data_IF_015467171986
#
_entry.id   IF_015467171986
#
_cell.length_a   1.000
_cell.length_b   1.000
_cell.length_c   1.000
_cell.angle_alpha   90.00
_cell.angle_beta   90.00
_cell.angle_gamma   90.00
#
_symmetry.space_group_name_H-M   'P 1'
#
loop_
_entity.id
_entity.type
_entity.pdbx_description
1 polymer ?
#
# COMPACT_ATOMS: atom_id res chain seq x y z
N UNK A 1 11.11 9.59 -14.42
CA UNK A 1 11.70 9.86 -13.10
C UNK A 1 10.42 9.24 -12.19
N UNK A 2 10.01 8.02 -11.44
CA UNK A 2 9.56 7.67 -10.48
C UNK A 2 9.05 8.81 -9.34
N UNK A 3 7.73 9.03 -9.18
CA UNK A 3 7.63 9.80 -7.95
C UNK A 3 7.55 9.38 -6.68
N UNK A 4 8.22 9.91 -5.97
CA UNK A 4 8.51 9.45 -4.31
C UNK A 4 7.43 10.01 -4.09
N UNK A 5 6.55 9.18 -3.74
CA UNK A 5 4.56 9.43 -3.12
C UNK A 5 4.39 9.18 -1.84
N UNK A 6 4.96 8.47 -1.33
CA UNK A 6 4.94 8.55 0.33
C UNK A 6 6.59 9.27 0.86
N UNK A 7 5.64 9.78 2.27
CA UNK A 7 6.79 10.58 3.29
C UNK A 7 7.68 9.54 3.53
N UNK A 8 7.10 8.38 2.78
CA UNK A 8 7.88 7.15 3.28
C UNK A 8 9.11 7.09 2.48
N UNK A 9 10.42 5.85 3.29
CA UNK A 9 11.32 5.05 2.17
C UNK A 9 10.80 4.30 1.56
N UNK A 10 9.50 3.35 1.77
CA UNK A 10 8.96 2.16 1.38
C UNK A 10 7.54 2.32 0.86
N UNK A 11 7.16 1.96 -0.24
CA UNK A 11 5.80 2.04 -0.44
C UNK A 11 5.03 0.90 0.44
N UNK A 12 4.04 1.34 1.34
CA UNK A 12 3.62 0.08 1.80
C UNK A 12 2.16 -0.24 1.11
N UNK A 13 1.61 -1.24 0.75
CA UNK A 13 0.52 -2.36 -0.25
C UNK A 13 -0.23 -2.94 0.11
N UNK A 14 -1.36 -3.55 -0.26
CA UNK A 14 -1.98 -4.84 0.40
C UNK A 14 -2.28 -5.37 -1.13
N UNK A 15 -1.89 -6.51 -1.18
CA UNK A 15 -2.70 -7.36 -2.22
C UNK A 15 -3.58 -7.96 -2.21
N UNK A 16 -4.42 -7.81 -2.74
CA UNK A 16 -6.03 -8.42 -2.62
C UNK A 16 -7.06 -8.86 -4.17
N UNK A 17 -7.12 -9.19 -4.13
CA UNK A 17 -8.08 -10.12 -5.13
C UNK A 17 -8.79 -8.57 -5.78
N UNK A 18 -8.46 -8.52 -7.06
CA UNK A 18 -9.54 -7.23 -7.87
C UNK A 18 -10.74 -7.33 -7.74
N UNK A 19 -11.93 -8.86 -7.60
CA UNK A 19 -13.00 -9.33 -7.45
C UNK A 19 -13.18 -8.63 -5.96
N UNK A 20 -12.80 -7.88 -4.99
CA UNK A 20 -13.06 -7.26 -3.98
C UNK A 20 -13.17 -6.02 -3.66
N UNK A 21 -12.86 -5.55 -4.72
CA UNK A 21 -12.85 -3.91 -4.64
C UNK A 21 -14.21 -3.70 -6.07
N UNK A 22 -14.69 -3.03 -4.71
CA UNK A 22 -16.46 -2.04 -5.17
C UNK A 22 -16.68 -0.92 -4.49
N UNK A 23 -16.74 -0.32 -5.48
CA UNK A 23 -17.29 -0.41 -6.89
C UNK A 23 -16.00 -0.16 -7.58
N UNK A 24 -15.68 -1.08 -8.79
CA UNK A 24 -14.45 -0.99 -9.50
C UNK A 24 -13.44 0.04 -9.87
N UNK A 25 -12.14 0.39 -9.59
CA UNK A 25 -11.56 1.14 -9.13
C UNK A 25 -11.99 2.34 -10.87
N UNK A 26 -11.82 1.75 -11.35
CA UNK A 26 -12.04 2.46 -12.91
C UNK A 26 -13.20 2.78 -13.10
N UNK A 27 -14.29 2.59 -12.38
CA UNK A 27 -15.74 3.57 -12.52
C UNK A 27 -15.30 4.80 -11.98
N UNK A 28 -14.71 5.32 -11.03
CA UNK A 28 -14.13 6.48 -11.13
C UNK A 28 -13.40 7.03 -12.13
N UNK A 29 -13.98 8.63 -12.45
CA UNK A 29 -13.46 9.16 -13.18
C UNK A 29 -11.84 10.00 -13.32
N UNK A 30 -11.65 10.04 -11.84
CA UNK A 30 -10.57 10.95 -11.52
C UNK A 30 -9.21 9.51 -11.31
N UNK A 31 -9.50 8.11 -11.07
CA UNK A 31 -8.74 7.28 -11.33
C UNK A 31 -8.74 7.14 -12.60
N UNK A 32 -6.91 7.13 -12.77
CA UNK A 32 -5.73 7.40 -13.73
C UNK A 32 -5.30 6.03 -13.78
N UNK A 33 -4.62 5.06 -14.77
CA UNK A 33 -3.69 4.12 -14.81
C UNK A 33 -2.48 4.60 -16.18
N UNK A 34 -1.50 4.25 -15.82
CA UNK A 34 -0.36 4.34 -17.23
C UNK A 34 0.20 2.77 -17.10
N UNK A 35 0.97 2.29 -18.05
CA UNK A 35 1.99 1.38 -17.74
C UNK A 35 3.21 1.59 -17.63
N UNK A 36 3.64 1.45 -16.37
CA UNK A 36 4.67 2.09 -15.68
C UNK A 36 6.46 1.35 -16.35
N UNK A 37 6.22 -0.41 -16.44
CA UNK A 37 7.00 -0.91 -16.98
C UNK A 37 6.56 -2.26 -18.26
N UNK A 38 6.62 -2.95 -19.24
CA UNK A 38 6.42 -3.68 -19.90
C UNK A 38 5.64 -4.66 -19.27
N UNK A 39 5.39 -4.86 -18.05
CA UNK A 39 4.68 -5.85 -17.15
C UNK A 39 4.11 -5.12 -16.43
N UNK A 40 3.64 -4.07 -16.20
CA UNK A 40 3.26 -3.35 -14.71
C UNK A 40 2.60 -1.99 -15.23
N UNK A 41 1.34 -1.81 -14.35
CA UNK A 41 0.62 -0.72 -14.17
C UNK A 41 0.85 0.26 -12.53
N UNK A 42 0.65 1.82 -12.80
CA UNK A 42 0.35 2.22 -11.63
C UNK A 42 -0.31 3.40 -11.98
N UNK A 43 -1.44 3.29 -10.86
CA UNK A 43 -2.50 4.18 -11.03
C UNK A 43 -2.73 5.04 -10.03
N UNK A 44 -3.50 6.05 -10.10
CA UNK A 44 -2.96 7.52 -9.49
C UNK A 44 -4.37 8.28 -9.70
N UNK A 45 -4.96 9.23 -8.69
CA UNK A 45 -5.42 10.05 -8.57
C UNK A 45 -5.78 11.33 -9.67
N UNK A 46 -6.30 11.69 -10.78
CA UNK A 46 -5.60 12.87 -11.92
C UNK A 46 -5.88 14.48 -11.01
N UNK A 47 -6.58 14.15 -10.01
CA UNK A 47 -7.25 15.25 -9.80
C UNK A 47 -5.83 15.93 -8.64
N UNK A 48 -5.44 15.15 -7.70
CA UNK A 48 -4.39 15.24 -6.43
C UNK A 48 -3.00 15.05 -6.80
N UNK A 49 -2.92 13.77 -7.78
CA UNK A 49 -1.46 12.57 -8.05
C UNK A 49 -1.50 11.81 -6.89
N UNK A 50 -2.25 11.66 -6.21
CA UNK A 50 -1.96 10.48 -5.08
C UNK A 50 -2.09 9.09 -5.54
N UNK A 51 -0.83 8.16 -5.70
CA UNK A 51 -0.53 7.04 -6.10
C UNK A 51 -1.66 5.90 -5.24
N UNK A 52 -2.51 4.91 -5.80
CA UNK A 52 -3.48 4.33 -5.59
C UNK A 52 -3.51 2.95 -5.25
N UNK A 53 -3.39 2.52 -6.88
CA UNK A 53 -2.71 0.97 -6.73
C UNK A 53 -1.61 0.55 -7.54
N UNK A 54 -1.17 -0.57 -7.93
CA UNK A 54 -0.15 -1.11 -8.66
C UNK A 54 -1.12 -2.73 -9.18
N UNK A 55 -1.29 -2.46 -10.66
CA UNK A 55 -1.22 -4.38 -10.89
C UNK A 55 0.16 -4.99 -11.87
N UNK A 56 0.24 -6.26 -11.81
CA UNK A 56 1.04 -6.85 -13.12
C UNK A 56 0.17 -7.51 -13.85
N UNK A 57 0.82 -7.67 -14.94
CA UNK A 57 0.24 -7.98 -16.16
C UNK A 57 -0.36 -9.54 -16.07
N UNK A 58 1.30 -10.14 -15.31
CA UNK A 58 0.51 -11.26 -15.28
C UNK A 58 0.19 -11.96 -14.66
N UNK A 59 -0.83 -11.03 -13.57
CA UNK A 59 -1.55 -11.51 -12.11
C UNK A 59 -2.90 -10.51 -12.12
N UNK A 60 -3.54 -10.13 -13.52
CA UNK A 60 -4.77 -9.13 -13.64
C UNK A 60 -5.44 -9.49 -12.72
N UNK A 61 -5.74 -10.45 -12.39
CA UNK A 61 -6.73 -10.97 -11.23
C UNK A 61 -6.22 -10.45 -9.54
N UNK A 62 -4.69 -9.79 -9.27
CA UNK A 62 -4.55 -9.16 -7.88
C UNK A 62 -4.45 -7.67 -7.83
N UNK A 63 -4.92 -6.64 -7.16
CA UNK A 63 -4.89 -5.30 -7.08
C UNK A 63 -3.57 -5.17 -6.04
N UNK A 64 -2.84 -4.36 -5.67
CA UNK A 64 -2.06 -4.24 -4.73
C UNK A 64 -2.84 -2.36 -4.60
N UNK A 65 -3.34 -2.22 -3.23
CA UNK A 65 -3.85 -1.45 -3.26
C UNK A 65 -2.61 -0.47 -2.13
N UNK A 66 -2.26 1.06 -1.66
CA UNK A 66 -1.08 1.59 -1.28
C UNK A 66 -2.20 1.94 0.02
N UNK A 67 -1.28 1.56 1.35
CA UNK A 67 -1.96 2.02 2.33
C UNK A 67 -2.48 3.48 2.51
N UNK A 68 -1.52 4.29 2.16
CA UNK A 68 -2.05 5.86 2.12
C UNK A 68 -3.06 6.29 1.44
N UNK A 69 -3.85 5.20 0.70
CA UNK A 69 -5.08 5.45 -0.21
C UNK A 69 -6.58 4.87 0.42
N UNK A 70 -6.15 4.35 2.21
CA UNK A 70 -7.05 3.86 2.32
C UNK A 70 -7.60 4.59 3.63
N UNK A 71 -8.75 5.23 3.86
CA UNK A 71 -9.87 6.03 4.90
C UNK A 71 -9.12 5.55 6.29
N UNK A 72 -8.80 6.81 6.80
CA UNK A 72 -8.14 6.38 8.17
C UNK A 72 -10.06 5.89 9.20
N UNK A 73 -10.84 5.76 9.12
CA UNK A 73 -11.87 5.30 9.32
C UNK A 73 -11.80 3.41 9.55
N UNK A 74 -10.84 3.06 8.21
CA UNK A 74 -10.72 1.62 8.10
C UNK A 74 -9.51 1.23 8.52
N UNK A 75 -8.75 1.97 8.84
CA UNK A 75 -7.44 1.85 9.41
C UNK A 75 -7.86 1.69 11.03
N UNK A 76 -7.87 3.08 11.87
CA UNK A 76 -8.30 3.41 13.11
C UNK A 76 -9.45 2.96 13.72
N UNK A 77 -10.82 2.49 12.76
CA UNK A 77 -11.95 2.66 13.28
C UNK A 77 -12.90 4.06 13.33
N UNK A 78 -13.73 3.68 13.78
CA UNK A 78 -14.81 5.14 13.77
C UNK A 78 -14.24 5.90 14.83
N UNK A 79 -14.97 7.18 15.05
CA UNK A 79 -14.65 8.27 16.06
C UNK A 79 -15.58 7.88 17.18
N UNK A 80 -15.43 7.97 18.21
CA UNK A 80 -16.51 7.97 19.24
C UNK A 80 -17.40 9.55 19.36
N UNK A 81 -18.63 9.57 19.56
CA UNK A 81 -19.22 10.75 19.66
C UNK A 81 -18.71 11.93 20.27
N UNK A 82 -17.88 13.22 19.94
CA UNK A 82 -17.57 14.15 20.69
C UNK A 82 -15.79 14.36 20.58
N UNK A 83 -15.13 13.72 19.60
CA UNK A 83 -14.04 13.86 19.32
C UNK A 83 -13.69 15.03 18.64
N UNK A 84 -12.92 15.90 18.49
CA UNK A 84 -12.61 16.96 17.57
C UNK A 84 -11.05 16.38 16.95
N UNK A 85 -11.42 16.91 15.02
CA UNK A 85 -10.40 16.41 14.35
C UNK A 85 -8.94 16.96 14.51
N UNK A 86 -8.00 16.02 14.09
CA UNK A 86 -6.58 16.23 15.07
C UNK A 86 -6.50 15.98 16.35
N UNK A 87 -7.05 15.54 17.11
CA UNK A 87 -6.88 14.56 18.19
C UNK A 87 -6.69 13.30 18.67
N UNK A 88 -5.87 12.79 19.21
CA UNK A 88 -5.78 10.93 19.17
C UNK A 88 -6.98 11.07 20.50
N UNK A 89 -8.18 10.35 19.69
CA UNK A 89 -9.19 10.46 20.03
C UNK A 89 -9.59 8.62 20.08
N UNK A 90 -10.28 8.38 21.26
CA UNK A 90 -10.36 6.97 21.39
C UNK A 90 -11.50 6.52 20.17
N UNK A 91 -11.43 5.14 19.77
CA UNK A 91 -11.84 5.31 18.63
C UNK A 91 -12.77 3.45 18.49
N UNK A 92 -13.86 3.70 17.80
CA UNK A 92 -14.78 1.94 17.86
C UNK A 92 -14.46 1.48 16.38
N UNK A 93 -14.15 -0.01 16.87
CA UNK A 93 -14.13 -0.69 16.28
C UNK A 93 -12.47 -0.91 15.25
N UNK A 94 -11.79 -1.78 14.47
CA UNK A 94 -11.66 -2.30 13.74
C UNK A 94 -9.79 -1.89 14.08
N UNK A 95 -9.00 -2.60 14.97
CA UNK A 95 -7.37 -2.64 15.23
C UNK A 95 -6.87 -3.38 13.48
N UNK A 96 -7.22 -3.37 12.29
CA UNK A 96 -6.40 -4.02 11.28
C UNK A 96 -4.91 -3.01 10.80
N UNK A 97 -5.64 -1.75 11.14
CA UNK A 97 -4.62 -0.85 10.81
C UNK A 97 -3.46 -0.84 11.32
N UNK A 98 -2.88 -2.15 12.65
CA UNK A 98 -2.15 -1.91 13.14
C UNK A 98 -1.52 -3.33 12.24
N UNK A 99 -2.09 -3.97 12.21
CA UNK A 99 -1.48 -5.30 11.43
C UNK A 99 -1.31 -5.50 9.99
N UNK A 100 -2.14 -3.84 8.79
CA UNK A 100 -1.73 -3.67 7.83
C UNK A 100 -0.30 -3.01 7.65
N UNK A 101 -0.06 -1.99 8.71
CA UNK A 101 0.91 -1.42 8.71
C UNK A 101 2.31 -2.17 9.27
N UNK A 102 2.22 -3.23 9.64
CA UNK A 102 3.43 -4.30 10.28
C UNK A 102 4.40 -4.57 9.09
N UNK A 103 3.92 -4.39 7.66
CA UNK A 103 4.93 -4.55 6.72
C UNK A 103 6.17 -5.38 7.07
N UNK A 104 5.51 -6.70 6.63
CA UNK A 104 6.19 -7.89 7.03
C UNK A 104 7.09 -8.45 5.86
N UNK A 105 6.87 -7.80 4.68
CA UNK A 105 7.54 -8.26 3.74
C UNK A 105 7.83 -6.74 3.11
N UNK A 106 9.12 -6.33 1.94
CA UNK A 106 9.15 -5.57 1.06
C UNK A 106 10.39 -5.79 0.36
N UNK A 107 10.11 -5.49 -0.64
CA UNK A 107 11.22 -5.53 -1.94
C UNK A 107 12.85 -5.39 -1.97
N UNK A 108 12.68 -4.42 -1.01
CA UNK A 108 13.33 -3.14 -1.03
C UNK A 108 14.24 -3.82 0.82
N UNK A 109 13.42 -4.99 1.52
CA UNK A 109 14.34 -5.85 2.38
C UNK A 109 15.03 -6.97 2.11
N UNK A 110 14.26 -7.27 1.06
CA UNK A 110 14.62 -8.87 0.56
C UNK A 110 15.64 -8.10 -0.73
N UNK A 111 16.23 -6.97 -0.94
CA UNK A 111 17.49 -6.27 -1.48
C UNK A 111 18.08 -5.33 -0.56
N UNK A 112 18.16 -5.00 0.63
CA UNK A 112 18.22 -5.01 1.19
C UNK A 112 19.68 -3.62 0.91
N UNK A 113 19.33 -2.52 1.42
CA UNK A 113 20.74 -1.35 1.14
C UNK A 113 21.38 -1.46 2.59
N UNK A 114 22.56 -1.67 2.89
CA UNK A 114 23.38 -1.11 4.13
C UNK A 114 23.33 0.08 4.87
N UNK A 115 23.02 0.12 5.99
CA UNK A 115 22.26 1.35 6.62
C UNK A 115 20.63 2.29 6.48
N UNK A 116 20.35 1.41 5.55
CA UNK A 116 19.15 2.03 5.11
C UNK A 116 17.87 0.96 5.27
N UNK A 117 17.71 -0.17 4.81
CA UNK A 117 17.08 -1.27 5.56
C UNK A 117 17.53 -2.63 5.68
N UNK A 118 18.85 -2.83 6.22
CA UNK A 118 19.37 -3.99 6.56
C UNK A 118 19.31 -4.41 7.63
N UNK A 119 18.07 -3.42 8.21
CA UNK A 119 17.32 -3.45 10.08
C UNK A 119 16.01 -4.75 9.70
N UNK A 120 15.43 -4.66 8.48
CA UNK A 120 14.28 -4.72 8.23
C UNK A 120 14.06 -6.42 8.19
N UNK A 121 12.96 -7.14 8.87
CA UNK A 121 12.39 -8.79 9.06
C UNK A 121 12.41 -8.70 7.80
N UNK A 122 13.11 -9.95 7.17
CA UNK A 122 12.77 -10.49 5.69
C UNK A 122 13.78 -11.10 4.97
N UNK A 123 13.32 -11.60 4.06
CA UNK A 123 13.74 -12.65 3.41
C UNK A 123 14.63 -12.35 1.86
N UNK A 124 15.73 -12.78 2.06
CA UNK A 124 16.89 -12.07 0.54
C UNK A 124 16.23 -12.80 -0.74
N UNK A 125 15.71 -12.51 -1.51
CA UNK A 125 15.12 -12.89 -2.69
C UNK A 125 16.37 -13.62 -3.85
N UNK A 126 17.44 -12.85 -4.23
CA UNK A 126 18.64 -12.91 -4.24
C UNK A 126 19.15 -14.45 -3.50
N UNK A 127 19.63 -14.74 -2.64
CA UNK A 127 20.03 -15.75 -1.99
C UNK A 127 19.22 -16.72 -1.87
N UNK A 128 18.65 -17.91 -2.32
CA UNK A 128 17.63 -18.57 -2.70
C UNK A 128 17.73 -19.65 -1.22
N UNK A 129 16.54 -19.54 -0.36
CA UNK A 129 15.84 -20.24 0.66
C UNK A 129 16.55 -21.11 0.99
N UNK A 130 18.14 -20.67 2.02
CA UNK A 130 19.44 -21.37 2.07
C UNK A 130 19.77 -20.35 3.23
N UNK A 131 19.21 -19.59 4.31
CA UNK A 131 19.97 -19.13 5.30
C UNK A 131 19.66 -19.96 6.32
N UNK A 132 19.62 -20.89 7.79
CA UNK A 132 19.42 -21.82 8.78
C UNK A 132 18.35 -21.05 9.69
#
# INVERSE_FOLDING_TARGET
MCRKFTGALLPQGISLPTSYISPPLLSNETYKSYQSSPTAYRSFCSNCGSSLAFNYNRCPEVTEIYHGSLDEEVLCGKKVAGAEDGTISKREGSDIGYDLCKAPNHNWIDNSIKGITDKGEGNLYLRGSDVP
#
